data_IF_945871143816
#
_entry.id   IF_945871143816
#
_cell.length_a   1.000
_cell.length_b   1.000
_cell.length_c   1.000
_cell.angle_alpha   90.00
_cell.angle_beta   90.00
_cell.angle_gamma   90.00
#
_symmetry.space_group_name_H-M   'P 1'
#
loop_
_entity.id
_entity.type
_entity.pdbx_description
1 polymer ?
#
# COMPACT_ATOMS: atom_id res chain seq x y z
N UNK A 1 -7.06 8.18 -19.07
CA UNK A 1 -6.97 7.78 -17.39
C UNK A 1 -8.34 8.36 -17.63
N UNK A 2 -9.15 6.93 -17.06
CA UNK A 2 -10.51 7.20 -16.54
C UNK A 2 -11.03 7.28 -15.43
N UNK A 3 -12.09 8.42 -15.20
CA UNK A 3 -12.91 8.80 -13.67
C UNK A 3 -13.66 8.18 -13.22
N UNK A 4 -14.10 7.56 -12.92
CA UNK A 4 -15.59 6.77 -12.15
C UNK A 4 -15.69 7.52 -10.60
N UNK A 5 -16.78 7.89 -10.51
CA UNK A 5 -17.41 8.37 -9.11
C UNK A 5 -18.40 6.94 -8.59
N UNK A 6 -17.71 6.46 -7.57
CA UNK A 6 -18.19 5.41 -6.80
C UNK A 6 -18.91 5.48 -5.45
N UNK A 7 -19.67 4.44 -5.20
CA UNK A 7 -20.71 4.44 -4.05
C UNK A 7 -19.80 3.83 -2.62
N UNK A 8 -20.13 3.88 -1.65
CA UNK A 8 -19.27 3.80 -0.69
C UNK A 8 -19.53 1.58 -0.31
N UNK A 9 -20.56 1.73 -1.09
CA UNK A 9 -20.53 -0.22 -0.97
C UNK A 9 -19.12 -0.51 -2.09
N UNK A 10 -19.01 0.21 -2.98
CA UNK A 10 -18.22 -0.26 -3.87
C UNK A 10 -16.48 -0.32 -3.22
N UNK A 11 -16.42 0.69 -2.61
CA UNK A 11 -15.55 0.93 -1.77
C UNK A 11 -15.07 -0.35 -1.12
N UNK A 12 -16.13 -0.44 0.01
CA UNK A 12 -16.25 -1.61 0.85
C UNK A 12 -15.76 -3.31 -0.28
N UNK A 13 -16.41 -3.17 -1.16
CA UNK A 13 -15.83 -4.22 -2.05
C UNK A 13 -14.55 -4.22 -2.28
N UNK A 14 -13.64 -3.11 -2.41
CA UNK A 14 -12.37 -3.53 -2.64
C UNK A 14 -11.91 -3.56 -1.71
N UNK A 15 -12.14 -2.83 -0.59
CA UNK A 15 -11.56 -2.98 0.99
C UNK A 15 -11.54 -4.80 1.21
N UNK A 16 -12.22 -5.27 1.00
CA UNK A 16 -12.73 -7.03 1.16
C UNK A 16 -11.64 -7.47 0.61
N UNK A 17 -11.25 -7.10 -0.98
CA UNK A 17 -10.34 -7.67 -1.59
C UNK A 17 -9.32 -7.64 -1.55
N UNK A 18 -9.08 -6.30 -1.22
CA UNK A 18 -7.73 -5.69 -0.32
C UNK A 18 -7.32 -6.75 0.87
N UNK A 19 -8.08 -6.95 1.23
CA UNK A 19 -7.74 -7.95 3.27
C UNK A 19 -7.68 -9.37 2.49
N UNK A 20 -7.96 -10.26 1.61
CA UNK A 20 -7.79 -11.02 1.25
C UNK A 20 -6.49 -11.25 0.72
N UNK A 21 -6.39 -10.08 -0.49
CA UNK A 21 -4.71 -10.23 -0.72
C UNK A 21 -3.70 -9.83 0.74
N UNK A 22 -4.07 -9.27 1.26
CA UNK A 22 -3.05 -8.85 2.77
C UNK A 22 -2.70 -10.52 3.47
N UNK A 23 -3.83 -11.16 3.56
CA UNK A 23 -3.50 -12.02 3.67
C UNK A 23 -2.00 -13.18 3.13
N UNK A 24 -2.57 -13.11 1.71
CA UNK A 24 -1.30 -13.87 1.05
C UNK A 24 -0.24 -12.91 0.85
N UNK A 25 0.06 -11.58 1.69
CA UNK A 25 0.90 -10.67 1.39
C UNK A 25 1.62 -11.12 2.77
N UNK A 26 1.04 -11.67 3.91
CA UNK A 26 1.66 -11.55 5.13
C UNK A 26 2.46 -12.76 5.10
N UNK A 27 2.26 -13.93 4.55
CA UNK A 27 3.00 -14.92 4.15
C UNK A 27 4.21 -14.35 3.27
N UNK A 28 4.00 -13.73 2.57
CA UNK A 28 5.04 -13.47 1.75
C UNK A 28 6.48 -12.50 2.41
N UNK A 29 5.39 -11.73 2.90
CA UNK A 29 6.33 -10.69 4.15
C UNK A 29 7.70 -11.37 5.19
N UNK A 30 6.48 -12.59 5.51
CA UNK A 30 7.62 -13.09 6.73
C UNK A 30 8.69 -13.58 5.96
N UNK A 31 8.01 -14.45 4.84
CA UNK A 31 9.55 -14.95 3.99
C UNK A 31 10.95 -14.18 3.74
N UNK A 32 10.17 -12.89 3.15
CA UNK A 32 11.20 -11.92 2.72
C UNK A 32 11.82 -11.39 3.48
N UNK A 33 11.58 -11.20 5.27
CA UNK A 33 11.72 -10.04 6.02
C UNK A 33 13.17 -10.15 6.94
N UNK A 34 13.34 -11.58 6.75
CA UNK A 34 14.91 -11.72 6.91
C UNK A 34 15.68 -11.13 6.26
N UNK A 35 15.30 -11.17 5.33
CA UNK A 35 16.23 -10.15 4.36
C UNK A 35 16.33 -8.41 4.33
N UNK A 36 14.95 -8.09 5.64
CA UNK A 36 14.84 -7.32 6.18
C UNK A 36 14.15 -6.20 4.92
N UNK A 37 13.27 -7.06 4.06
CA UNK A 37 12.24 -6.57 3.14
C UNK A 37 10.99 -6.40 3.54
N UNK A 38 10.08 -5.81 3.19
CA UNK A 38 8.81 -6.00 3.01
C UNK A 38 7.63 -5.19 2.27
N UNK A 39 6.66 -5.71 1.50
CA UNK A 39 5.59 -5.23 0.70
C UNK A 39 4.67 -4.83 1.13
N UNK A 40 4.45 -3.18 0.93
CA UNK A 40 3.45 -2.80 0.98
C UNK A 40 1.80 -2.62 0.08
N UNK A 41 0.48 -3.40 0.06
CA UNK A 41 -0.14 -2.91 -0.94
C UNK A 41 -0.76 -2.08 -1.08
N UNK A 42 -0.62 -0.70 -0.53
CA UNK A 42 -1.34 0.23 -0.42
C UNK A 42 -0.76 1.45 -0.20
N UNK A 43 -0.35 2.82 -1.12
CA UNK A 43 0.66 3.98 -0.62
C UNK A 43 -0.82 4.94 -0.17
N UNK A 44 -0.37 5.10 0.80
CA UNK A 44 -1.73 6.10 1.33
C UNK A 44 -1.56 7.53 1.67
N UNK A 45 -2.13 8.39 0.65
CA UNK A 45 -1.44 9.92 1.16
C UNK A 45 -2.82 11.03 1.33
N UNK A 46 -2.61 11.70 2.24
CA UNK A 46 -3.62 12.41 2.50
C UNK A 46 -2.74 13.89 2.65
N UNK A 47 -3.84 15.08 2.17
CA UNK A 47 -3.60 16.30 1.53
C UNK A 47 -4.48 17.15 2.28
N UNK A 48 -3.96 17.96 3.22
CA UNK A 48 -4.94 19.10 3.28
C UNK A 48 -5.03 20.24 2.16
N UNK A 49 -6.61 20.55 1.98
CA UNK A 49 -6.36 21.86 1.05
C UNK A 49 -7.27 22.79 1.58
N UNK A 50 -7.96 23.57 0.65
CA UNK A 50 -8.24 24.73 1.14
C UNK A 50 -9.82 24.79 0.89
N UNK A 51 -10.29 23.19 0.39
CA UNK A 51 -11.54 22.51 0.32
C UNK A 51 -11.82 21.58 1.59
N UNK A 52 -11.07 21.18 1.99
CA UNK A 52 -10.42 19.94 2.95
C UNK A 52 -9.75 19.20 2.96
N UNK A 53 -9.64 18.24 3.00
CA UNK A 53 -8.71 16.34 3.07
C UNK A 53 -9.58 15.92 2.15
N UNK A 54 -8.31 16.09 1.44
CA UNK A 54 -8.34 14.86 -0.17
C UNK A 54 -7.29 13.51 0.38
N UNK A 55 -7.63 12.35 0.35
CA UNK A 55 -7.24 10.91 0.33
C UNK A 55 -7.29 10.49 -0.82
N UNK A 56 -6.04 10.00 -1.10
CA UNK A 56 -5.50 8.98 -1.91
C UNK A 56 -5.03 7.44 -1.80
N UNK A 57 -5.37 7.04 -2.61
CA UNK A 57 -5.13 5.26 -2.42
C UNK A 57 -4.30 4.49 -3.52
N UNK A 58 -3.29 3.90 -3.49
CA UNK A 58 -2.80 3.89 -4.96
C UNK A 58 -2.35 2.10 -4.32
N UNK A 59 -3.02 1.64 -5.29
CA UNK A 59 -3.48 0.33 -5.12
C UNK A 59 -2.11 -0.36 -5.98
N UNK A 60 -1.09 -1.60 -5.30
CA UNK A 60 -0.08 -1.79 -6.03
C UNK A 60 1.40 -2.49 -5.21
N UNK A 61 1.86 -2.73 -4.98
CA UNK A 61 3.46 -3.31 -4.91
C UNK A 61 4.55 -2.28 -4.49
N UNK A 62 4.60 -1.72 -3.21
CA UNK A 62 5.30 -0.68 -2.66
C UNK A 62 6.37 -1.41 -1.83
N UNK A 63 7.62 -1.81 -2.38
CA UNK A 63 8.91 -1.97 -1.04
C UNK A 63 9.25 -1.20 -0.36
N UNK A 64 9.48 -1.86 0.73
CA UNK A 64 10.43 -1.00 1.71
C UNK A 64 11.15 -1.53 2.17
N UNK A 65 12.53 -1.42 2.62
CA UNK A 65 13.80 -1.96 3.55
C UNK A 65 13.58 -1.15 4.91
N UNK A 66 13.38 -2.59 6.00
CA UNK A 66 13.17 -2.36 7.16
C UNK A 66 14.57 -2.32 7.81
N UNK A 67 15.19 -1.39 8.42
CA UNK A 67 16.29 -0.72 8.67
C UNK A 67 16.53 -1.16 10.56
N UNK A 68 17.07 -1.72 11.44
CA UNK A 68 17.21 -1.48 12.72
C UNK A 68 17.93 -0.47 13.18
N UNK A 69 17.33 0.72 13.68
CA UNK A 69 18.11 2.07 14.16
C UNK A 69 18.61 2.51 15.78
N UNK A 70 18.67 0.97 16.57
CA UNK A 70 19.12 0.68 17.88
C UNK A 70 17.72 0.62 18.71
N UNK A 71 17.83 1.59 19.88
CA UNK A 71 16.68 0.87 20.91
C UNK A 71 16.70 2.33 21.77
N UNK A 72 15.18 2.69 22.06
CA UNK A 72 14.92 3.55 23.14
C UNK A 72 14.16 3.08 24.55
N UNK A 73 15.04 3.33 25.28
CA UNK A 73 14.38 2.13 26.49
C UNK A 73 14.88 1.10 25.99
N UNK A 74 13.46 -0.04 26.20
CA UNK A 74 13.15 -1.22 26.35
C UNK A 74 12.67 -1.51 24.59
N UNK A 75 12.68 -0.83 23.65
CA UNK A 75 11.57 -0.61 22.72
C UNK A 75 12.93 -0.82 21.42
N UNK A 76 12.69 -1.37 20.77
CA UNK A 76 13.29 -1.53 19.68
C UNK A 76 13.16 -0.37 18.44
N UNK A 77 13.79 0.67 17.86
CA UNK A 77 13.52 1.54 16.80
C UNK A 77 13.68 0.70 15.41
N UNK A 78 12.70 0.90 15.01
CA UNK A 78 12.91 0.22 12.94
C UNK A 78 12.86 1.71 12.36
N UNK A 79 13.54 1.96 11.04
CA UNK A 79 13.45 2.81 9.83
C UNK A 79 13.28 2.02 8.70
N UNK A 80 11.79 2.28 8.26
CA UNK A 80 11.05 1.93 6.86
C UNK A 80 11.47 2.78 5.86
N UNK A 81 12.58 2.61 4.65
CA UNK A 81 13.03 2.96 3.89
C UNK A 81 12.18 2.50 2.15
N UNK A 82 11.94 3.81 1.57
CA UNK A 82 10.64 2.99 0.69
C UNK A 82 11.98 3.21 -0.88
N UNK A 83 11.72 2.09 -1.58
CA UNK A 83 12.19 1.49 -2.29
C UNK A 83 11.80 1.82 -3.98
N UNK A 84 10.59 1.46 -4.05
CA UNK A 84 9.53 2.05 -4.85
C UNK A 84 8.60 0.53 -5.20
N UNK A 85 8.35 0.51 -6.73
CA UNK A 85 7.57 -0.17 -6.97
C UNK A 85 7.85 -1.70 -7.46
N UNK A 86 9.25 -1.44 -8.14
CA UNK A 86 9.78 -2.96 -8.59
C UNK A 86 10.52 -3.62 -7.24
N UNK A 87 10.63 -4.95 -7.64
CA UNK A 87 11.42 -6.22 -6.70
C UNK A 87 12.78 -5.24 -6.57
N UNK A 88 13.18 -5.35 -5.43
CA UNK A 88 15.01 -4.64 -4.98
C UNK A 88 15.89 -5.59 -5.37
N UNK A 89 16.02 -7.24 -5.28
CA UNK A 89 16.73 -8.11 -5.29
C UNK A 89 16.54 -9.40 -6.30
N UNK A 90 16.60 -9.80 -7.08
CA UNK A 90 16.37 -10.72 -8.11
C UNK A 90 16.09 -12.16 -7.39
N UNK A 91 16.79 -12.41 -6.65
CA UNK A 91 16.79 -13.57 -5.45
C UNK A 91 15.73 -13.48 -4.31
N UNK A 92 14.83 -12.51 -3.98
CA UNK A 92 14.12 -12.15 -3.44
C UNK A 92 13.04 -12.99 -4.48
N UNK A 93 11.79 -14.06 -3.63
CA UNK A 93 10.45 -15.01 -4.48
C UNK A 93 9.81 -13.37 -5.21
N UNK A 94 9.32 -14.21 -5.97
CA UNK A 94 7.91 -12.97 -6.75
C UNK A 94 6.72 -12.99 -5.52
N UNK A 95 6.58 -11.63 -5.70
CA UNK A 95 5.54 -11.56 -4.98
C UNK A 95 4.02 -11.72 -5.17
N UNK A 96 2.84 -12.66 -4.42
CA UNK A 96 1.65 -12.52 -5.32
C UNK A 96 1.40 -11.46 -5.84
N UNK A 97 0.36 -11.87 -7.17
CA UNK A 97 -0.33 -10.80 -7.70
C UNK A 97 -1.34 -10.06 -6.96
N UNK A 98 -1.08 -8.74 -7.16
CA UNK A 98 -2.14 -7.90 -6.46
C UNK A 98 -3.08 -7.46 -7.47
N UNK A 99 -4.66 -7.93 -6.93
CA UNK A 99 -5.47 -7.93 -7.54
C UNK A 99 -6.33 -6.74 -8.25
N UNK A 100 -5.57 -5.57 -7.15
CA UNK A 100 -6.15 -4.54 -7.46
C UNK A 100 -4.84 -3.66 -7.80
N UNK A 101 -4.01 -3.87 -8.64
CA UNK A 101 -2.86 -3.26 -9.17
C UNK A 101 -3.01 -2.00 -10.24
N UNK A 102 -2.07 -1.04 -9.56
CA UNK A 102 -2.40 -0.09 -10.78
C UNK A 102 -4.29 0.78 -10.39
N UNK A 103 -5.29 0.56 -9.55
CA UNK A 103 -6.02 1.36 -9.41
C UNK A 103 -5.48 2.37 -8.20
N UNK A 104 -6.62 3.31 -8.44
CA UNK A 104 -6.35 4.91 -7.54
C UNK A 104 -7.92 5.29 -7.19
N UNK A 105 -7.67 5.20 -5.80
CA UNK A 105 -9.25 5.91 -5.00
C UNK A 105 -8.57 7.23 -4.80
N UNK A 106 -9.67 8.28 -4.91
CA UNK A 106 -9.59 9.31 -4.07
C UNK A 106 -11.15 9.81 -3.51
N UNK A 107 -10.85 9.89 -2.41
CA UNK A 107 -11.78 10.58 -1.62
C UNK A 107 -11.47 11.89 -1.22
N UNK A 108 -12.64 12.94 -1.57
CA UNK A 108 -12.76 14.17 -0.95
C UNK A 108 -14.22 14.31 -0.47
N UNK A 109 -14.59 15.66 -0.17
CA UNK A 109 -15.65 16.39 0.20
C UNK A 109 -16.66 16.32 -0.82
N UNK A 110 -16.17 15.67 -1.95
CA UNK A 110 -17.47 15.81 -3.17
C UNK A 110 -17.87 14.00 -3.18
N UNK A 111 -16.72 13.53 -2.73
CA UNK A 111 -17.36 12.07 -3.10
C UNK A 111 -16.13 11.06 -3.02
N UNK A 112 -16.21 9.79 -3.81
CA UNK A 112 -15.22 8.60 -3.88
C UNK A 112 -14.94 8.47 -5.29
N UNK A 113 -13.86 8.43 -5.81
CA UNK A 113 -13.52 8.36 -6.93
C UNK A 113 -12.76 7.15 -7.43
N UNK A 114 -13.35 6.47 -8.58
CA UNK A 114 -11.49 5.42 -8.87
C UNK A 114 -10.92 5.99 -10.15
N UNK A 115 -9.79 6.05 -10.23
CA UNK A 115 -8.85 6.51 -11.32
C UNK A 115 -7.86 5.46 -11.60
N UNK A 116 -8.30 4.95 -13.26
CA UNK A 116 -7.75 4.01 -14.12
C UNK A 116 -6.53 4.54 -15.38
N UNK A 117 -5.34 3.93 -15.48
CA UNK A 117 -5.14 4.44 -16.88
C UNK A 117 -5.88 4.54 -17.71
#
# INVERSE_FOLDING_TARGET
MKTEKITKEMLDKLYSILEEYKRKLYDYNRLVSEKGYRLKPVHIVVKKTKLGTVKYMYFGRYWYKVVYVGKSGKTSKVKWVYLGKEKPEKELPDPPRHPLEGLVVKIDSTGIYVITS
#
